data_IF_035548537318
#
_entry.id   IF_035548537318
#
_cell.length_a   1.000
_cell.length_b   1.000
_cell.length_c   1.000
_cell.angle_alpha   90.00
_cell.angle_beta   90.00
_cell.angle_gamma   90.00
#
_symmetry.space_group_name_H-M   'P 1'
#
loop_
_entity.id
_entity.type
_entity.pdbx_description
1 polymer ?
#
# COMPACT_ATOMS: atom_id res chain seq x y z
N UNK A 1 5.77 9.48 0.75
CA UNK A 1 6.10 8.65 2.07
C UNK A 1 4.63 8.08 2.56
N UNK A 2 4.17 6.73 2.83
CA UNK A 2 2.76 6.00 3.15
C UNK A 2 2.73 6.80 4.59
N UNK A 3 1.67 7.11 5.19
CA UNK A 3 1.43 6.63 6.85
C UNK A 3 0.28 6.35 7.30
N UNK A 4 0.52 5.27 8.28
CA UNK A 4 -0.88 3.89 8.62
C UNK A 4 -1.65 4.58 9.30
N UNK A 5 -2.58 3.92 9.44
CA UNK A 5 -4.03 4.18 10.18
C UNK A 5 -4.18 2.52 11.29
N UNK A 6 -3.44 3.10 12.32
CA UNK A 6 -3.94 1.84 13.64
C UNK A 6 -3.89 0.41 13.09
N UNK A 7 -2.86 -0.05 13.13
CA UNK A 7 -2.52 -1.55 12.22
C UNK A 7 -2.71 -2.27 13.44
N UNK A 8 -2.88 -3.49 12.91
CA UNK A 8 -3.21 -4.72 13.61
C UNK A 8 -4.18 -4.56 14.66
N UNK A 9 -5.26 -2.99 14.68
CA UNK A 9 -6.57 -2.66 15.42
C UNK A 9 -5.32 -2.38 16.54
N UNK A 10 -4.42 -1.84 17.13
CA UNK A 10 -4.07 -0.59 17.67
C UNK A 10 -3.97 0.78 17.60
N UNK A 11 -3.89 1.33 18.38
CA UNK A 11 -4.59 2.74 18.33
C UNK A 11 -3.24 3.19 18.47
N UNK A 12 -2.63 3.75 17.36
CA UNK A 12 -1.51 4.86 17.24
C UNK A 12 -1.93 6.46 17.14
N UNK A 13 -0.83 6.97 17.00
CA UNK A 13 -1.15 8.97 16.97
C UNK A 13 -1.88 9.14 15.50
N UNK A 14 -2.81 9.92 15.73
CA UNK A 14 -3.93 10.28 14.49
C UNK A 14 -3.20 10.42 13.34
N UNK A 15 -2.90 9.37 12.23
CA UNK A 15 -2.43 9.10 11.10
C UNK A 15 -2.67 10.53 10.02
N UNK A 16 -3.79 11.25 10.29
CA UNK A 16 -3.64 12.38 9.58
C UNK A 16 -2.91 13.80 9.89
N UNK A 17 -2.84 13.75 11.27
CA UNK A 17 -2.18 14.92 11.65
C UNK A 17 -0.11 14.16 11.24
N UNK A 18 0.12 13.15 11.26
CA UNK A 18 1.71 12.63 11.03
C UNK A 18 1.17 13.06 9.40
N UNK A 19 0.53 12.73 8.35
CA UNK A 19 0.75 13.19 6.90
C UNK A 19 0.93 14.94 6.98
N UNK A 20 -0.48 15.36 7.42
CA UNK A 20 0.06 16.64 7.70
C UNK A 20 1.77 17.77 7.84
N UNK A 21 2.12 16.91 8.99
CA UNK A 21 3.16 17.79 9.44
C UNK A 21 4.20 17.02 8.10
N UNK A 22 4.34 15.38 7.32
CA UNK A 22 5.47 15.63 6.50
C UNK A 22 4.84 16.28 5.34
N UNK A 23 3.79 16.08 5.17
CA UNK A 23 3.09 17.22 3.71
C UNK A 23 3.94 18.65 3.73
N UNK A 24 3.77 19.49 4.74
CA UNK A 24 4.29 20.16 5.28
C UNK A 24 6.07 20.47 5.29
N UNK A 25 6.51 19.70 5.26
CA UNK A 25 8.05 18.96 5.07
C UNK A 25 8.01 19.13 3.18
N UNK A 26 7.42 19.35 2.82
CA UNK A 26 7.37 19.17 1.38
C UNK A 26 7.76 17.88 0.42
N UNK A 27 7.31 17.22 1.40
CA UNK A 27 7.30 15.26 1.13
C UNK A 27 6.14 15.13 0.80
N UNK A 28 5.94 13.82 -0.99
CA UNK A 28 4.46 13.41 -1.04
C UNK A 28 3.88 12.55 0.17
N UNK A 29 2.62 12.55 0.68
CA UNK A 29 2.32 12.05 1.39
C UNK A 29 1.29 10.80 1.09
N UNK A 30 1.16 9.73 1.42
CA UNK A 30 0.08 8.61 1.09
C UNK A 30 -0.72 8.14 2.35
N UNK A 31 -1.88 8.83 2.93
CA UNK A 31 -2.44 8.52 3.90
C UNK A 31 -2.89 7.33 3.81
N UNK A 32 -3.31 6.17 4.49
CA UNK A 32 -3.59 4.91 4.87
C UNK A 32 -4.51 5.09 5.79
N UNK A 33 -6.05 4.79 5.00
CA UNK A 33 -7.34 5.06 5.49
C UNK A 33 -8.21 4.04 5.71
N UNK A 34 -8.55 3.46 6.66
CA UNK A 34 -9.65 2.32 7.18
C UNK A 34 -10.97 2.59 7.33
N UNK A 35 -11.47 1.65 6.59
CA UNK A 35 -13.10 1.52 7.01
C UNK A 35 -13.71 1.18 8.34
N UNK A 36 -12.56 0.34 9.30
CA UNK A 36 -12.51 -0.36 10.46
C UNK A 36 -12.95 0.13 11.61
N UNK A 37 -12.75 1.33 11.69
CA UNK A 37 -12.67 2.18 12.95
C UNK A 37 -13.99 3.67 12.63
N UNK A 38 -14.36 3.48 11.56
CA UNK A 38 -15.18 4.99 11.48
C UNK A 38 -16.54 4.36 10.36
N UNK A 39 -17.43 5.25 11.08
CA UNK A 39 -18.81 5.14 10.40
C UNK A 39 -18.21 6.60 8.55
N UNK A 40 -19.37 6.68 7.85
CA UNK A 40 -19.34 7.31 7.00
C UNK A 40 -19.26 8.64 7.24
N UNK A 41 -19.81 9.31 7.88
CA UNK A 41 -19.85 10.54 8.19
C UNK A 41 -18.33 11.25 9.03
N UNK A 42 -17.59 10.21 9.83
CA UNK A 42 -16.09 10.15 10.27
C UNK A 42 -15.45 9.69 8.93
N UNK A 43 -15.16 9.20 8.20
CA UNK A 43 -14.35 9.17 7.19
C UNK A 43 -14.79 10.04 5.98
N UNK A 44 -15.67 10.99 5.67
CA UNK A 44 -16.05 12.01 5.11
C UNK A 44 -15.20 13.20 5.97
N UNK A 45 -15.60 13.40 6.87
CA UNK A 45 -14.32 14.69 7.68
C UNK A 45 -13.36 13.96 7.75
N UNK A 46 -12.53 12.85 7.42
CA UNK A 46 -11.21 12.77 7.84
C UNK A 46 -11.02 13.07 6.39
N UNK A 47 -11.67 12.96 5.11
CA UNK A 47 -11.24 12.98 3.64
C UNK A 47 -10.84 14.43 3.60
N UNK A 48 -12.36 15.05 3.90
CA UNK A 48 -12.00 16.93 3.72
C UNK A 48 -11.08 17.47 4.73
N UNK A 49 -10.87 16.80 5.74
CA UNK A 49 -10.13 17.21 6.82
C UNK A 49 -7.98 16.89 5.66
N UNK A 50 -7.87 16.36 5.21
CA UNK A 50 -7.00 15.79 4.67
C UNK A 50 -6.85 16.11 3.06
N UNK A 51 -7.78 16.59 2.60
CA UNK A 51 -7.78 17.93 1.24
C UNK A 51 -7.48 19.05 1.81
N UNK A 52 -7.62 19.70 3.11
CA UNK A 52 -7.36 20.95 3.46
C UNK A 52 -6.13 21.24 4.04
N UNK A 53 -5.39 20.01 4.41
CA UNK A 53 -3.99 20.21 4.47
C UNK A 53 -3.10 19.96 3.04
N UNK A 54 -3.60 19.34 2.16
CA UNK A 54 -3.18 18.78 0.50
C UNK A 54 -2.89 17.48 0.59
N UNK A 55 -3.26 16.99 1.42
CA UNK A 55 -3.04 15.33 1.53
C UNK A 55 -4.11 14.71 0.63
N UNK A 56 -3.68 14.32 -0.80
CA UNK A 56 -5.28 13.40 -1.81
C UNK A 56 -4.78 12.39 -2.02
N UNK A 57 -3.64 11.82 -1.39
CA UNK A 57 -3.37 10.53 -1.91
C UNK A 57 -3.60 9.51 -0.90
N UNK A 58 -4.54 8.34 -0.94
CA UNK A 58 -5.49 7.92 0.39
C UNK A 58 -5.22 6.47 -0.54
N UNK A 59 -4.76 5.56 0.37
CA UNK A 59 -5.07 4.22 0.15
C UNK A 59 -5.94 3.38 1.35
N UNK A 60 -7.25 3.10 0.15
CA UNK A 60 -8.34 2.77 0.71
C UNK A 60 -8.40 1.42 1.42
N UNK A 61 -8.17 0.99 2.44
CA UNK A 61 -8.32 -0.13 3.49
C UNK A 61 -9.52 -0.71 3.99
N UNK A 62 -9.92 -2.02 4.40
CA UNK A 62 -11.31 -2.81 4.86
C UNK A 62 -10.27 -2.28 6.68
N UNK A 63 -8.68 -2.51 6.73
CA UNK A 63 -8.67 -2.86 8.64
C UNK A 63 -7.96 -3.98 8.67
N UNK A 64 -7.45 -4.52 9.69
CA UNK A 64 -7.16 -5.40 10.14
C UNK A 64 -8.31 -5.58 11.46
N UNK A 65 -8.56 -6.83 11.56
CA UNK A 65 -9.55 -7.30 12.75
C UNK A 65 -8.57 -6.88 13.97
N UNK A 66 -9.19 -6.63 15.18
CA UNK A 66 -8.90 -6.13 16.43
C UNK A 66 -8.35 -7.59 16.91
N UNK A 67 -8.06 -8.25 17.91
CA UNK A 67 -7.81 -9.12 18.74
C UNK A 67 -9.55 -9.58 19.50
N UNK A 68 -9.71 -10.81 19.97
CA UNK A 68 -10.72 -10.94 20.42
C UNK A 68 -11.57 -10.53 21.98
N UNK A 69 -10.65 -9.89 22.53
CA UNK A 69 -11.03 -8.44 23.27
C UNK A 69 -10.57 -7.58 22.92
N UNK A 70 -10.60 -7.05 21.68
CA UNK A 70 -10.21 -5.65 21.19
C UNK A 70 -11.44 -4.62 21.54
N UNK A 71 -11.44 -3.82 20.77
CA UNK A 71 -12.15 -2.35 20.57
C UNK A 71 -13.44 -2.91 19.44
N UNK A 72 -14.62 -2.85 20.01
CA UNK A 72 -15.51 -2.68 19.14
C UNK A 72 -15.69 -2.12 17.57
N UNK A 73 -15.65 -3.01 16.96
CA UNK A 73 -15.43 -2.59 15.16
C UNK A 73 -16.58 -1.83 14.53
N UNK A 74 -16.56 -0.54 14.08
CA UNK A 74 -17.79 -0.30 13.04
C UNK A 74 -18.02 -0.73 11.42
N UNK A 75 -16.94 -1.20 10.76
CA UNK A 75 -17.22 -1.95 9.44
C UNK A 75 -18.26 -1.07 8.71
N UNK A 76 -18.84 0.02 8.82
CA UNK A 76 -19.32 -0.11 7.78
C UNK A 76 -19.17 0.56 6.39
N UNK A 77 -18.07 0.73 5.94
CA UNK A 77 -17.44 0.83 5.05
C UNK A 77 -16.19 -0.24 5.13
N UNK A 78 -15.90 -1.27 3.96
CA UNK A 78 -15.13 -1.73 3.45
C UNK A 78 -13.72 -0.89 2.42
N UNK A 79 -12.49 -1.64 2.09
CA UNK A 79 -11.75 -0.43 1.13
C UNK A 79 -12.37 -0.09 -0.19
N UNK A 80 -13.67 -1.07 -1.14
CA UNK A 80 -14.51 -1.10 -1.93
C UNK A 80 -15.63 0.39 -1.68
N UNK A 81 -15.83 0.54 -0.27
CA UNK A 81 -17.02 1.36 -0.17
C UNK A 81 -15.84 2.69 -0.20
N UNK A 82 -14.99 2.66 0.75
CA UNK A 82 -14.03 3.88 1.01
C UNK A 82 -13.53 4.31 -0.60
N UNK A 83 -13.15 4.04 -1.30
CA UNK A 83 -12.35 3.97 -3.27
C UNK A 83 -13.94 4.56 -3.61
N UNK A 84 -14.74 4.23 -3.34
CA UNK A 84 -16.00 5.13 -3.86
C UNK A 84 -16.44 6.32 -3.53
N UNK A 85 -16.63 6.19 -1.81
CA UNK A 85 -16.49 7.38 -1.47
C UNK A 85 -15.50 8.72 -1.86
N UNK A 86 -14.52 7.94 -1.60
CA UNK A 86 -13.19 8.87 -2.26
C UNK A 86 -13.86 9.57 -3.95
N UNK A 87 -14.43 8.80 -4.46
CA UNK A 87 -14.99 9.14 -6.01
C UNK A 87 -15.91 10.31 -6.12
N UNK A 88 -16.98 9.84 -5.06
CA UNK A 88 -18.08 10.80 -4.75
C UNK A 88 -17.57 12.17 -4.57
N UNK A 89 -16.73 12.45 -3.66
CA UNK A 89 -15.92 13.38 -2.78
C UNK A 89 -15.26 14.21 -4.23
N UNK A 90 -13.96 13.56 -4.54
CA UNK A 90 -13.74 14.17 -5.72
C UNK A 90 -14.48 14.45 -6.72
N UNK A 91 -15.63 13.56 -7.12
CA UNK A 91 -16.68 14.66 -8.16
C UNK A 91 -17.56 16.16 -7.92
N UNK A 92 -17.54 16.25 -6.54
CA UNK A 92 -17.96 17.36 -5.90
C UNK A 92 -19.13 17.37 -5.12
N UNK A 93 -19.52 16.21 -4.64
CA UNK A 93 -21.02 15.62 -3.81
C UNK A 93 -19.74 14.84 -2.48
N UNK A 94 -21.13 14.88 -1.08
CA UNK A 94 -20.97 14.50 -0.16
C UNK A 94 -21.88 13.74 -0.44
N UNK A 95 -21.82 12.31 0.28
CA UNK A 95 -23.21 11.06 0.51
C UNK A 95 -24.53 11.60 0.79
N UNK A 96 -24.56 12.89 1.42
CA UNK A 96 -25.99 13.45 2.37
C UNK A 96 -26.50 14.89 0.85
N UNK A 97 -26.01 14.27 -0.63
CA UNK A 97 -26.26 15.75 -1.60
C UNK A 97 -25.71 16.62 -1.81
N UNK A 98 -24.74 17.18 -0.52
CA UNK A 98 -24.33 18.47 -0.18
C UNK A 98 -23.59 18.51 -1.52
N UNK A 99 -23.54 19.58 -2.35
CA UNK A 99 -22.37 19.99 -3.19
C UNK A 99 -20.97 20.63 -2.49
N UNK A 100 -19.98 20.50 -3.10
CA UNK A 100 -18.57 20.84 -2.15
C UNK A 100 -18.16 21.95 -3.80
N UNK A 101 -18.18 23.22 -3.32
CA UNK A 101 -17.54 24.04 -4.10
C UNK A 101 -16.10 23.68 -4.43
N UNK A 102 -15.54 23.74 -5.58
CA UNK A 102 -14.53 23.47 -6.12
C UNK A 102 -14.01 22.13 -5.78
N UNK A 103 -13.89 21.36 -5.61
CA UNK A 103 -13.39 19.98 -5.23
C UNK A 103 -12.28 19.86 -5.48
N UNK A 104 -11.79 19.07 -5.08
CA UNK A 104 -10.06 18.67 -4.73
C UNK A 104 -10.02 17.28 -5.65
N UNK A 105 -9.11 16.53 -6.41
CA UNK A 105 -8.85 15.45 -7.10
C UNK A 105 -8.32 14.51 -5.33
N UNK A 106 -9.17 13.12 -5.30
CA UNK A 106 -8.57 12.29 -4.43
C UNK A 106 -8.44 11.40 -5.50
N UNK A 107 -6.71 11.08 -5.29
CA UNK A 107 -5.67 9.71 -5.59
C UNK A 107 -6.03 8.80 -4.41
N UNK A 108 -6.97 7.84 -4.99
CA UNK A 108 -7.62 6.33 -4.33
C UNK A 108 -6.56 5.32 -4.33
N UNK A 109 -6.21 4.31 -3.78
CA UNK A 109 -5.31 3.31 -4.01
C UNK A 109 -5.75 1.90 -3.42
N UNK A 110 -5.54 0.62 -3.77
CA UNK A 110 -5.83 -0.25 -3.35
C UNK A 110 -5.07 -1.06 -2.93
N UNK A 111 -5.06 -1.42 -2.12
CA UNK A 111 -3.67 -2.71 -1.37
C UNK A 111 -4.55 -3.98 -1.92
N UNK A 112 -3.55 -4.75 -2.37
CA UNK A 112 -3.26 -6.11 -3.19
C UNK A 112 -2.32 -7.17 -2.92
N UNK A 113 -2.70 -8.80 -2.86
CA UNK A 113 -1.75 -9.97 -2.59
C UNK A 113 -1.55 -10.22 -3.96
N UNK A 114 0.11 -10.16 -4.06
CA UNK A 114 0.26 -11.12 -5.70
C UNK A 114 0.11 -12.72 -5.39
N UNK A 115 -0.27 -13.38 -4.42
CA UNK A 115 0.05 -14.28 -4.13
C UNK A 115 -1.61 -15.14 -4.10
N UNK A 116 -2.43 -14.46 -3.52
CA UNK A 116 -3.68 -14.28 -3.81
C UNK A 116 -4.10 -13.95 -5.35
N UNK A 117 -3.56 -12.98 -6.11
CA UNK A 117 -3.91 -13.09 -7.88
C UNK A 117 -3.74 -14.43 -8.46
N UNK A 118 -2.77 -14.74 -8.08
CA UNK A 118 -2.02 -16.02 -8.89
C UNK A 118 -2.78 -17.42 -8.50
N UNK A 119 -3.67 -17.42 -6.93
CA UNK A 119 -4.06 -18.68 -6.44
C UNK A 119 -5.86 -18.90 -6.41
N UNK A 120 -6.26 -17.41 -6.25
CA UNK A 120 -7.76 -17.17 -6.07
C UNK A 120 -8.01 -16.92 -7.70
N UNK A 121 -9.52 -17.87 -8.19
CA UNK A 121 -9.99 -17.54 -9.13
C UNK A 121 -10.54 -16.22 -9.87
N UNK A 122 -11.17 -15.68 -8.78
CA UNK A 122 -11.58 -14.37 -8.56
C UNK A 122 -11.16 -12.90 -8.50
N UNK A 123 -9.53 -13.04 -7.40
CA UNK A 123 -9.14 -12.10 -6.94
C UNK A 123 -8.84 -10.95 -8.00
N UNK A 124 -8.57 -11.36 -9.57
CA UNK A 124 -8.26 -10.04 -10.61
C UNK A 124 -9.98 -9.47 -10.66
N UNK A 125 -10.30 -9.83 -11.24
CA UNK A 125 -11.94 -9.63 -10.75
C UNK A 125 -12.29 -8.58 -10.16
N UNK A 126 -12.06 -8.97 -8.71
CA UNK A 126 -12.25 -8.07 -7.41
C UNK A 126 -11.07 -7.14 -7.55
N UNK A 127 -9.79 -6.86 -7.83
CA UNK A 127 -9.07 -5.79 -8.19
C UNK A 127 -9.56 -5.41 -9.12
N UNK A 128 -9.87 -5.49 -10.45
CA UNK A 128 -10.19 -4.86 -11.61
C UNK A 128 -12.15 -3.83 -11.14
N UNK A 129 -12.94 -4.48 -10.31
CA UNK A 129 -14.08 -3.84 -9.75
C UNK A 129 -13.45 -2.67 -9.01
N UNK A 130 -12.26 -2.40 -8.55
CA UNK A 130 -11.78 -1.73 -7.54
C UNK A 130 -11.29 -0.48 -8.58
N UNK A 131 -10.81 -1.18 -9.53
CA UNK A 131 -10.12 0.41 -10.66
C UNK A 131 -11.84 0.84 -11.33
N UNK A 132 -12.48 0.30 -11.66
CA UNK A 132 -13.78 0.85 -11.85
C UNK A 132 -14.42 1.48 -11.22
N UNK A 133 -13.74 1.25 -10.01
CA UNK A 133 -14.97 2.08 -8.14
C UNK A 133 -14.17 3.52 -8.59
N UNK A 134 -13.03 3.78 -9.21
CA UNK A 134 -11.93 5.10 -8.97
C UNK A 134 -10.86 4.71 -8.63
N UNK A 135 -10.28 3.32 -8.48
CA UNK A 135 -8.65 3.29 -7.35
C UNK A 135 -7.86 3.85 -8.94
N UNK A 136 -6.67 4.78 -8.48
CA UNK A 136 -5.91 4.84 -9.28
C UNK A 136 -4.51 4.10 -9.09
N UNK A 137 -4.10 3.73 -8.00
CA UNK A 137 -3.29 2.97 -7.86
C UNK A 137 -3.06 1.85 -6.61
N UNK A 138 -2.55 1.01 -7.41
CA UNK A 138 -2.23 -0.63 -6.33
C UNK A 138 -1.15 -0.49 -5.25
N UNK A 139 -0.98 -0.68 -4.27
CA UNK A 139 0.33 -0.70 -3.63
C UNK A 139 -0.01 -2.61 -3.27
N UNK A 140 1.30 -3.41 -3.36
CA UNK A 140 0.97 -4.79 -3.10
C UNK A 140 1.79 -5.16 -1.76
N UNK A 141 1.32 -6.10 -1.44
CA UNK A 141 2.15 -6.78 -0.15
C UNK A 141 3.64 -7.29 -0.39
N UNK A 142 4.55 -7.09 0.32
CA UNK A 142 5.73 -7.59 0.59
C UNK A 142 5.66 -8.84 -0.55
N UNK A 143 6.92 -8.77 -1.41
CA UNK A 143 7.10 -10.12 -2.47
C UNK A 143 8.44 -9.59 -3.24
N UNK A 144 9.46 -11.16 -2.81
CA UNK A 144 10.93 -10.95 -2.86
C UNK A 144 11.44 -11.68 -4.43
N UNK A 145 9.99 -12.31 -5.05
CA UNK A 145 10.01 -13.34 -5.75
C UNK A 145 9.89 -13.31 -6.88
N UNK A 146 10.77 -13.04 -7.79
CA UNK A 146 11.16 -11.71 -9.47
C UNK A 146 9.85 -12.74 -10.36
N UNK A 147 9.74 -14.13 -10.25
CA UNK A 147 9.14 -14.65 -10.85
C UNK A 147 7.34 -14.75 -11.08
N UNK A 148 7.46 -14.60 -9.50
CA UNK A 148 5.97 -14.24 -8.70
C UNK A 148 5.42 -12.96 -9.45
N UNK A 149 6.37 -12.00 -9.18
CA UNK A 149 6.17 -10.32 -10.09
C UNK A 149 5.62 -10.62 -11.56
N UNK A 150 6.69 -10.99 -12.19
CA UNK A 150 6.31 -11.13 -13.58
C UNK A 150 4.95 -11.44 -13.93
N UNK A 151 4.74 -13.12 -13.08
CA UNK A 151 3.36 -13.62 -13.48
C UNK A 151 2.10 -12.98 -12.82
N UNK A 152 2.19 -11.99 -12.20
CA UNK A 152 1.20 -10.93 -12.04
C UNK A 152 1.46 -9.51 -12.65
N UNK A 153 2.45 -9.53 -13.01
CA UNK A 153 2.50 -8.33 -14.13
C UNK A 153 1.63 -8.76 -15.43
N UNK A 154 2.31 -10.24 -15.68
CA UNK A 154 1.50 -10.76 -17.40
C UNK A 154 0.05 -10.63 -16.74
N UNK A 155 -0.29 -11.42 -16.00
CA UNK A 155 -1.53 -11.32 -15.45
C UNK A 155 -2.67 -10.05 -15.73
N UNK A 156 -1.84 -9.14 -15.01
CA UNK A 156 -2.58 -7.55 -14.81
C UNK A 156 -2.48 -6.91 -16.56
N UNK A 157 -1.56 -7.19 -17.47
CA UNK A 157 -1.18 -7.04 -18.85
C UNK A 157 -2.19 -7.32 -19.61
N UNK A 158 -2.60 -8.82 -19.42
CA UNK A 158 -3.28 -9.32 -20.29
C UNK A 158 -5.12 -8.96 -20.21
N UNK A 159 -5.09 -8.52 -18.77
CA UNK A 159 -6.66 -8.13 -18.31
C UNK A 159 -6.72 -6.92 -18.96
N UNK A 160 -6.01 -6.01 -19.30
CA UNK A 160 -6.12 -4.85 -19.40
C UNK A 160 -6.77 -3.38 -19.13
N UNK A 161 -7.60 -3.93 -18.06
CA UNK A 161 -8.17 -2.83 -16.70
C UNK A 161 -7.20 -2.01 -16.10
N UNK A 162 -6.02 -2.46 -16.06
CA UNK A 162 -5.07 -1.90 -15.37
C UNK A 162 -4.18 -0.47 -16.21
N UNK A 163 -4.13 -0.26 -17.57
CA UNK A 163 -3.29 0.45 -18.21
C UNK A 163 -3.24 2.03 -17.58
N UNK A 164 -4.08 2.40 -16.53
CA UNK A 164 -4.27 3.49 -16.46
C UNK A 164 -4.38 3.99 -14.80
N UNK A 165 -3.54 2.80 -14.12
CA UNK A 165 -3.80 2.49 -13.14
C UNK A 165 -2.34 2.14 -12.23
N UNK A 166 -1.53 2.97 -11.83
CA UNK A 166 -0.40 3.12 -11.17
C UNK A 166 0.11 1.69 -10.40
N UNK A 167 0.93 0.19 -10.42
CA UNK A 167 0.98 -0.67 -9.72
C UNK A 167 2.37 -0.18 -8.91
N UNK A 168 2.36 -0.63 -7.69
CA UNK A 168 3.41 -0.41 -6.66
C UNK A 168 3.80 -1.95 -6.17
N UNK A 169 4.71 -2.43 -6.30
CA UNK A 169 5.21 -3.45 -6.03
C UNK A 169 5.68 -3.63 -4.35
N UNK A 170 5.53 -3.81 -3.18
CA UNK A 170 5.68 -3.94 -1.79
C UNK A 170 7.00 -4.48 -1.68
N UNK A 171 8.31 -4.22 -1.13
CA UNK A 171 9.15 -4.67 -0.69
C UNK A 171 9.85 -3.75 0.18
N UNK A 172 10.90 -4.42 0.42
CA UNK A 172 11.74 -3.16 1.61
C UNK A 172 13.38 -4.33 2.09
N UNK A 173 13.93 -3.72 2.60
CA UNK A 173 15.74 -3.78 2.63
C UNK A 173 15.39 -5.10 4.04
N UNK A 174 15.46 -5.71 3.42
CA UNK A 174 15.94 -7.11 4.91
C UNK A 174 17.20 -7.04 5.71
N UNK A 175 17.55 -6.68 6.96
CA UNK A 175 18.63 -6.35 8.11
C UNK A 175 19.11 -7.58 8.59
N UNK A 176 18.42 -8.84 8.42
CA UNK A 176 19.34 -9.96 8.67
C UNK A 176 18.29 -11.37 8.20
N UNK A 177 19.05 -12.17 8.17
CA UNK A 177 18.45 -13.54 7.76
C UNK A 177 17.01 -13.90 8.87
N UNK A 178 17.26 -13.63 10.15
CA UNK A 178 16.47 -14.05 11.45
C UNK A 178 15.19 -12.78 11.22
N UNK A 179 15.31 -11.76 10.34
CA UNK A 179 14.21 -10.93 10.36
C UNK A 179 13.87 -11.44 8.84
N UNK A 180 14.11 -11.73 7.89
CA UNK A 180 13.31 -12.44 7.24
C UNK A 180 12.56 -13.84 7.18
N UNK A 181 12.85 -14.73 8.10
CA UNK A 181 12.83 -15.78 8.10
C UNK A 181 11.04 -15.80 9.35
N UNK A 182 11.88 -14.84 10.24
CA UNK A 182 10.21 -13.75 10.33
C UNK A 182 9.24 -13.67 10.01
N UNK A 183 9.56 -12.84 9.00
CA UNK A 183 8.84 -12.44 8.31
C UNK A 183 8.06 -13.60 7.37
N UNK A 184 8.61 -14.62 7.21
CA UNK A 184 7.98 -15.18 6.01
C UNK A 184 6.65 -16.22 7.06
N UNK A 185 7.37 -16.08 8.48
CA UNK A 185 6.66 -17.48 9.65
C UNK A 185 5.30 -16.59 10.03
N UNK A 186 4.98 -15.09 9.86
CA UNK A 186 4.47 -14.53 10.60
C UNK A 186 3.66 -13.32 9.95
N UNK A 187 3.98 -13.15 8.73
CA UNK A 187 3.41 -11.82 7.79
C UNK A 187 2.47 -12.95 6.98
N UNK A 188 0.91 -12.59 6.78
CA UNK A 188 0.28 -13.07 5.73
C UNK A 188 1.23 -12.79 4.39
N UNK A 189 0.93 -13.74 3.14
CA UNK A 189 1.39 -12.92 1.69
C UNK A 189 3.13 -13.09 1.46
N UNK A 190 3.79 -13.24 2.87
CA UNK A 190 4.74 -12.82 2.91
C UNK A 190 5.93 -14.41 2.31
N UNK A 191 6.51 -13.92 1.18
CA UNK A 191 7.40 -15.08 0.93
C UNK A 191 8.57 -14.81 0.57
N UNK A 192 9.63 -15.29 1.43
CA UNK A 192 10.99 -14.82 0.95
C UNK A 192 11.84 -16.41 0.87
N UNK A 193 12.58 -16.72 -0.13
CA UNK A 193 13.33 -17.99 -0.53
C UNK A 193 14.57 -17.99 0.28
N UNK A 194 14.90 -19.52 0.16
CA UNK A 194 16.36 -19.70 1.17
C UNK A 194 17.18 -19.05 0.90
N UNK A 195 17.24 -19.20 -0.62
CA UNK A 195 18.29 -18.49 -1.27
C UNK A 195 18.65 -16.51 -0.54
N UNK A 196 17.99 -16.35 -0.57
CA UNK A 196 17.84 -14.91 0.10
C UNK A 196 18.21 -14.93 1.39
N UNK A 197 17.83 -15.45 2.69
CA UNK A 197 17.74 -15.68 3.68
C UNK A 197 19.47 -15.90 3.81
N UNK A 198 20.15 -17.39 2.70
CA UNK A 198 21.32 -17.60 3.21
C UNK A 198 22.54 -16.60 2.77
N UNK A 199 22.10 -15.98 1.76
CA UNK A 199 22.74 -14.60 1.10
C UNK A 199 22.86 -13.53 2.50
N UNK A 200 21.67 -13.64 3.28
CA UNK A 200 21.85 -12.66 4.44
C UNK A 200 22.83 -13.16 5.56
N UNK A 201 22.76 -14.71 5.75
CA UNK A 201 22.99 -14.99 6.55
C UNK A 201 24.81 -15.62 6.45
N UNK A 202 25.61 -15.56 5.75
CA UNK A 202 27.09 -15.77 4.99
C UNK A 202 27.84 -14.13 5.01
N UNK A 203 27.00 -13.23 4.92
CA UNK A 203 27.29 -11.56 4.52
C UNK A 203 27.85 -11.03 5.77
N UNK A 204 28.92 -10.49 5.93
CA UNK A 204 29.90 -9.25 6.64
C UNK A 204 28.92 -8.66 7.24
N UNK A 205 27.83 -7.97 6.11
CA UNK A 205 27.32 -6.93 6.07
C UNK A 205 25.62 -6.90 5.75
N UNK A 206 24.90 -8.07 6.80
CA UNK A 206 23.32 -8.18 6.10
C UNK A 206 23.22 -7.19 5.71
N UNK A 207 22.57 -5.87 6.43
CA UNK A 207 21.86 -4.85 6.03
C UNK A 207 22.03 -4.40 4.77
N UNK A 208 23.05 -4.30 4.24
CA UNK A 208 23.68 -4.06 2.92
C UNK A 208 23.25 -4.69 1.78
N UNK A 209 24.06 -6.13 2.33
CA UNK A 209 23.33 -6.85 1.23
C UNK A 209 21.86 -7.08 1.31
N UNK A 210 21.34 -6.74 2.40
CA UNK A 210 19.72 -6.62 1.91
C UNK A 210 18.93 -5.31 0.89
N UNK A 211 19.61 -4.48 1.32
CA UNK A 211 19.38 -3.12 0.25
C UNK A 211 19.83 -3.93 -1.29
N UNK A 212 20.82 -4.35 -1.53
CA UNK A 212 21.99 -5.26 -2.30
C UNK A 212 20.67 -5.62 -3.53
N UNK A 213 19.81 -6.51 -2.47
CA UNK A 213 19.10 -7.57 -3.21
C UNK A 213 17.74 -6.60 -3.38
N UNK A 214 17.33 -5.75 -2.50
CA UNK A 214 16.60 -4.67 -3.33
C UNK A 214 16.38 -3.76 -4.58
N UNK A 215 17.42 -3.81 -4.80
CA UNK A 215 18.10 -2.83 -6.01
C UNK A 215 18.25 -3.87 -7.12
N UNK A 216 18.57 -4.78 -6.82
CA UNK A 216 18.70 -5.98 -7.93
C UNK A 216 17.34 -6.78 -8.42
N UNK A 217 16.13 -6.55 -7.19
CA UNK A 217 15.13 -6.73 -7.48
C UNK A 217 14.66 -5.96 -8.59
N UNK A 218 14.69 -4.32 -7.92
CA UNK A 218 14.06 -3.34 -8.49
C UNK A 218 14.65 -3.01 -10.19
N UNK A 219 15.68 -3.65 -10.10
CA UNK A 219 16.77 -3.41 -11.54
C UNK A 219 15.37 -3.93 -12.79
N UNK A 220 15.30 -5.85 -12.51
CA UNK A 220 14.42 -6.33 -12.78
C UNK A 220 13.24 -6.08 -12.94
N UNK A 221 12.36 -5.41 -12.58
CA UNK A 221 10.88 -5.49 -12.04
C UNK A 221 10.23 -4.16 -13.05
N UNK A 222 11.11 -3.06 -12.67
CA UNK A 222 10.99 -1.71 -13.23
C UNK A 222 10.64 -2.01 -15.40
N UNK A 223 11.31 -3.45 -15.61
CA UNK A 223 11.08 -3.41 -17.15
C UNK A 223 9.52 -4.10 -17.48
N UNK A 224 8.88 -4.99 -16.22
CA UNK A 224 7.79 -5.40 -16.19
C UNK A 224 6.70 -4.68 -17.00
N UNK A 225 5.69 -4.85 -17.49
CA UNK A 225 4.42 -4.24 -18.54
C UNK A 225 3.61 -3.98 -17.01
N UNK A 226 3.13 -3.01 -16.78
CA UNK A 226 1.90 -2.49 -15.86
C UNK A 226 2.55 -2.72 -14.70
N UNK A 227 3.97 -2.12 -13.89
CA UNK A 227 4.56 -2.27 -13.14
C UNK A 227 5.51 -0.63 -13.09
N UNK A 228 4.80 0.23 -11.88
CA UNK A 228 5.01 1.55 -12.58
C UNK A 228 6.24 2.10 -11.41
N UNK A 229 6.65 0.93 -10.19
CA UNK A 229 7.77 1.23 -9.15
C UNK A 229 7.28 0.22 -7.95
N UNK A 230 7.93 0.77 -7.47
CA UNK A 230 7.95 -0.21 -5.76
C UNK A 230 7.58 0.59 -4.71
N UNK A 231 6.93 0.10 -3.64
CA UNK A 231 6.48 0.86 -2.30
C UNK A 231 7.45 0.05 -1.46
N UNK A 232 9.04 1.00 -1.11
CA UNK A 232 9.71 0.52 0.17
C UNK A 232 9.09 0.40 1.36
N UNK A 233 8.75 -0.49 2.01
CA UNK A 233 8.57 -0.56 3.52
C UNK A 233 9.18 -1.30 4.38
N UNK A 234 8.78 -1.78 5.48
CA UNK A 234 9.31 -2.31 6.70
C UNK A 234 10.27 -1.00 7.77
N UNK A 235 10.02 -2.12 9.17
CA UNK A 235 10.42 -1.28 10.23
C UNK A 235 11.84 -0.89 10.21
N UNK A 236 12.11 0.59 10.68
CA UNK A 236 13.12 1.17 10.30
C UNK A 236 14.08 1.16 9.21
N UNK A 237 13.36 1.19 8.13
CA UNK A 237 13.99 1.02 6.84
C UNK A 237 14.45 2.29 6.04
N UNK A 238 14.37 3.75 6.68
CA UNK A 238 14.23 4.67 6.18
C UNK A 238 15.49 5.28 5.65
N UNK A 239 16.36 4.71 6.14
CA UNK A 239 17.52 5.14 6.08
C UNK A 239 18.03 3.94 4.38
N UNK A 240 17.86 3.02 4.92
CA UNK A 240 18.00 1.88 3.79
C UNK A 240 17.55 1.98 2.55
N UNK A 241 15.98 2.55 2.93
CA UNK A 241 14.84 3.23 1.63
C UNK A 241 15.76 4.22 0.91
N UNK A 242 16.24 5.19 1.67
CA UNK A 242 16.55 6.58 1.07
C UNK A 242 17.69 6.08 0.29
N UNK A 243 18.95 5.33 0.60
CA UNK A 243 20.19 4.84 -0.38
C UNK A 243 19.51 4.02 -1.48
N UNK A 244 18.59 2.83 -1.12
CA UNK A 244 18.38 2.24 -2.51
C UNK A 244 17.29 3.72 -3.85
N UNK A 245 16.16 4.50 -3.16
CA UNK A 245 15.97 5.43 -3.87
C UNK A 245 16.90 6.16 -4.38
N UNK A 246 17.88 6.67 -3.66
CA UNK A 246 19.11 7.56 -4.57
C UNK A 246 20.17 7.20 -5.79
N UNK A 247 20.39 5.50 -4.93
CA UNK A 247 20.82 4.83 -6.42
C UNK A 247 19.93 4.54 -7.41
N UNK A 248 18.23 5.01 -8.13
CA UNK A 248 18.00 5.01 -9.53
C UNK A 248 17.35 6.75 -9.21
N UNK A 249 18.45 7.58 -8.45
CA UNK A 249 17.76 9.17 -9.09
C UNK A 249 19.23 9.29 -10.22
#
# INVERSE_FOLDING_TARGET
VNVKDSPNGKSLLNGLLVASEIQRSGLDVILQLTGRDRNQIALESVLLGALSVGVNKILCLTGDQPDKNGPVVVNELNSNGLIKLCKVISDGTLTDGTTIKNPLPIYSGAADDLYDQLSKQDALSKLAKKIEQGANFIQTQYCFDFDIIKKYSDKLNDHGSFNNCKVLIGMGPLKSAKQGDWMRKNLWGVNISDEILHRLEVSDSPAETGEQICQELIEKIIQLPCIDGVHLMGPNCEKGSARIISHFR
#
